data_IF_053936579691
#
_entry.id   IF_053936579691
#
_cell.length_a   1.000
_cell.length_b   1.000
_cell.length_c   1.000
_cell.angle_alpha   90.00
_cell.angle_beta   90.00
_cell.angle_gamma   90.00
#
_symmetry.space_group_name_H-M   'P 1'
#
loop_
_entity.id
_entity.type
_entity.pdbx_description
1 polymer ?
#
# COMPACT_ATOMS: atom_id res chain seq x y z
N UNK A 1 -3.16 1.74 2.38
CA UNK A 1 -2.39 2.33 3.31
C UNK A 1 -2.92 1.80 4.47
N UNK A 2 -3.63 0.63 4.61
CA UNK A 2 -4.02 -0.05 6.03
C UNK A 2 -3.77 -1.54 6.34
N UNK A 3 -3.88 -2.25 7.42
CA UNK A 3 -3.31 -3.64 7.59
C UNK A 3 -4.62 -4.49 7.19
N UNK A 4 -5.62 -3.74 6.03
CA UNK A 4 -6.77 -5.08 5.62
C UNK A 4 -5.95 -5.68 4.65
N UNK A 5 -6.45 -6.79 4.38
CA UNK A 5 -6.18 -8.26 3.78
C UNK A 5 -6.48 -8.08 2.02
N UNK A 6 -5.24 -7.74 1.26
CA UNK A 6 -5.52 -7.20 -0.31
C UNK A 6 -5.24 -8.76 -0.40
N UNK A 7 -6.92 -9.08 -0.82
CA UNK A 7 -7.18 -10.40 -1.94
C UNK A 7 -8.44 -10.16 -2.35
N UNK A 8 -8.22 -9.57 -3.83
CA UNK A 8 -9.13 -9.36 -4.50
C UNK A 8 -10.39 -10.48 -5.21
N UNK A 9 -9.92 -11.84 -5.19
CA UNK A 9 -10.59 -12.83 -5.39
C UNK A 9 -11.38 -13.94 -4.84
N UNK A 10 -11.73 -13.57 -3.55
CA UNK A 10 -12.00 -14.05 -2.65
C UNK A 10 -12.85 -13.09 -1.50
N UNK A 11 -13.30 -12.68 -1.65
CA UNK A 11 -13.47 -11.37 -0.51
C UNK A 11 -15.19 -11.28 -1.08
N UNK A 12 -16.16 -11.47 -0.15
CA UNK A 12 -17.48 -10.77 -0.38
C UNK A 12 -17.02 -9.24 -0.42
N UNK A 13 -18.16 -8.39 -1.19
CA UNK A 13 -18.43 -7.30 -0.78
C UNK A 13 -18.31 -6.37 0.41
N UNK A 14 -17.20 -5.26 0.36
CA UNK A 14 -16.96 -4.92 1.45
C UNK A 14 -16.67 -5.82 2.53
N UNK A 15 -16.10 -6.88 2.62
CA UNK A 15 -15.68 -7.98 3.48
C UNK A 15 -14.51 -7.32 4.92
N UNK A 16 -12.79 -6.66 3.43
CA UNK A 16 -12.12 -6.87 3.40
C UNK A 16 -11.51 -5.36 3.95
N UNK A 17 -12.55 -4.70 4.77
CA UNK A 17 -12.08 -3.35 5.29
C UNK A 17 -11.80 -3.02 6.34
N UNK A 18 -11.41 -1.67 6.48
CA UNK A 18 -10.93 -1.12 7.85
C UNK A 18 -11.02 0.04 7.97
N UNK A 19 -11.81 0.48 9.12
CA UNK A 19 -11.66 2.60 9.36
C UNK A 19 -10.98 3.73 7.85
N UNK A 20 -9.72 2.95 8.25
CA UNK A 20 -8.78 3.76 6.99
C UNK A 20 -9.67 3.88 5.88
N UNK A 21 -9.73 2.33 5.20
CA UNK A 21 -10.25 1.83 3.93
C UNK A 21 -11.70 2.86 3.65
N UNK A 22 -12.34 3.06 4.64
CA UNK A 22 -14.08 4.08 4.76
C UNK A 22 -13.71 5.00 5.14
N UNK A 23 -12.24 5.97 5.54
CA UNK A 23 -11.76 7.04 5.60
C UNK A 23 -12.77 7.53 6.59
N UNK A 24 -13.11 6.60 7.65
CA UNK A 24 -13.78 7.27 8.96
C UNK A 24 -12.64 8.50 9.53
N UNK A 25 -13.70 9.30 9.71
CA UNK A 25 -13.20 10.32 10.86
C UNK A 25 -11.94 10.18 11.87
N UNK A 26 -10.81 10.60 11.98
CA UNK A 26 -9.98 10.41 12.95
C UNK A 26 -8.64 9.29 12.62
N UNK A 27 -8.85 8.85 11.23
CA UNK A 27 -8.19 7.39 10.89
C UNK A 27 -7.55 8.21 10.17
N UNK A 28 -5.91 7.51 10.04
CA UNK A 28 -4.34 8.20 9.80
C UNK A 28 -4.31 6.62 8.61
N UNK A 29 -2.95 7.01 7.56
CA UNK A 29 -2.85 6.03 6.65
C UNK A 29 -1.65 5.72 7.26
N UNK A 30 -0.79 4.54 7.03
CA UNK A 30 0.12 3.99 7.08
C UNK A 30 0.81 3.11 5.92
N UNK A 31 2.01 3.01 5.79
CA UNK A 31 2.49 2.71 4.64
C UNK A 31 2.95 1.12 4.07
N UNK A 32 2.70 0.51 3.39
CA UNK A 32 3.09 -1.01 3.12
C UNK A 32 4.60 -1.09 3.34
N UNK A 33 5.45 -1.39 4.05
CA UNK A 33 6.64 -1.60 3.84
C UNK A 33 7.17 -2.66 2.70
N UNK A 34 6.11 -3.79 2.83
CA UNK A 34 6.46 -4.65 1.48
C UNK A 34 6.47 -4.12 0.22
N UNK A 35 5.35 -3.25 0.36
CA UNK A 35 5.09 -2.40 -1.24
C UNK A 35 6.41 -1.76 -1.78
N UNK A 36 7.41 -1.34 -0.71
CA UNK A 36 7.87 -0.30 -0.88
C UNK A 36 8.87 -1.09 -1.09
N UNK A 37 9.56 -2.17 -0.93
CA UNK A 37 10.55 -3.25 -1.40
C UNK A 37 10.32 -3.95 -2.62
N UNK A 38 8.97 -4.21 -3.17
CA UNK A 38 8.86 -4.85 -4.13
C UNK A 38 9.16 -3.37 -5.17
N UNK A 39 8.60 -2.60 -5.04
CA UNK A 39 8.91 -1.28 -5.72
C UNK A 39 10.18 -1.04 -6.27
N UNK A 40 11.40 -1.09 -4.88
CA UNK A 40 12.66 -1.23 -5.39
C UNK A 40 13.61 -2.09 -5.99
N UNK A 41 12.65 -3.46 -5.83
CA UNK A 41 13.00 -4.81 -6.44
C UNK A 41 12.63 -4.41 -7.93
N UNK A 42 11.69 -4.16 -8.07
CA UNK A 42 10.84 -3.53 -9.76
C UNK A 42 11.97 -2.27 -10.19
N UNK A 43 12.39 -1.45 -9.57
CA UNK A 43 13.15 -0.42 -10.27
C UNK A 43 14.71 -0.75 -10.15
N UNK A 44 15.55 -2.14 -9.33
CA UNK A 44 16.38 -2.30 -9.71
C UNK A 44 16.52 -3.41 -11.04
N UNK A 45 15.33 -4.37 -11.52
CA UNK A 45 15.77 -5.01 -12.05
C UNK A 45 15.14 -4.39 -13.71
N UNK A 46 14.34 -3.07 -13.54
CA UNK A 46 14.85 -2.47 -15.14
C UNK A 46 15.75 -1.72 -14.93
N UNK A 47 16.40 -1.53 -14.78
CA UNK A 47 18.10 -0.59 -14.82
C UNK A 47 17.58 0.76 -14.37
N UNK A 48 16.92 0.62 -13.67
CA UNK A 48 16.13 2.08 -13.13
C UNK A 48 17.22 2.59 -11.70
N UNK A 49 17.36 4.24 -11.48
CA UNK A 49 17.82 4.64 -10.39
C UNK A 49 16.63 4.74 -9.02
N UNK A 50 17.40 4.35 -8.13
CA UNK A 50 16.54 4.74 -7.16
C UNK A 50 16.35 5.87 -6.33
N UNK A 51 15.33 6.42 -6.18
CA UNK A 51 15.44 8.09 -5.58
C UNK A 51 15.64 8.16 -4.04
N UNK A 52 16.57 9.12 -3.41
CA UNK A 52 16.58 8.64 -2.25
C UNK A 52 16.14 9.60 -1.49
N UNK A 53 14.77 10.59 -2.17
CA UNK A 53 14.00 11.17 -1.68
C UNK A 53 12.66 10.60 -2.50
N UNK A 54 11.55 10.25 -1.73
CA UNK A 54 10.34 10.51 -2.46
C UNK A 54 9.25 10.82 -0.97
N UNK A 55 7.75 11.37 -1.75
CA UNK A 55 6.92 11.63 -0.72
C UNK A 55 5.54 11.03 -1.66
N UNK A 56 4.48 11.07 -0.90
CA UNK A 56 3.12 11.09 -1.35
C UNK A 56 2.58 12.23 -1.16
N UNK A 57 1.58 12.52 -2.24
CA UNK A 57 0.90 14.10 -2.08
C UNK A 57 -0.29 13.45 -2.28
#
# INVERSE_FOLDING_TARGET
>A
FSRSLNDPYHAEPNQNISPVDLAHPGTLPTINQKAVEHMVRIGLAVGGNIANFTEFD
#
